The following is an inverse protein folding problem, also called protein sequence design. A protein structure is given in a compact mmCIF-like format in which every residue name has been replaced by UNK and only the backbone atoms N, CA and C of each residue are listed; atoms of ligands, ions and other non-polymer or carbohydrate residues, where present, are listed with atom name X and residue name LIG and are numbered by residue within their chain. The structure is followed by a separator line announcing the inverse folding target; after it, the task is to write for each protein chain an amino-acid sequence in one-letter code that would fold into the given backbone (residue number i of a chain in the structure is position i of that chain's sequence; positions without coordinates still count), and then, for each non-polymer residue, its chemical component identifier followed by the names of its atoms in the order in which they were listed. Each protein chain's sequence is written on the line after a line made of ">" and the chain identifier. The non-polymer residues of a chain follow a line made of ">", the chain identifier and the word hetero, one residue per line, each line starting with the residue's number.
data_IF_970013465530
#
_entry.id   IF_970013465530
#
_cell.length_a   1.000
_cell.length_b   1.000
_cell.length_c   1.000
_cell.angle_alpha   90.00
_cell.angle_beta   90.00
_cell.angle_gamma   90.00
#
_symmetry.space_group_name_H-M   'P 1'
#
loop_
_entity.id
_entity.type
_entity.pdbx_description
1 polymer ?
#
# COMPACT_ATOMS: atom_id res chain seq x y z
N UNK A 1 7.62 -7.36 -5.86
CA UNK A 1 6.75 -6.85 -6.75
C UNK A 1 5.56 -7.16 -6.93
N UNK A 2 5.13 -6.79 -8.02
CA UNK A 2 3.48 -7.23 -8.69
C UNK A 2 3.71 -7.99 -9.61
N UNK A 3 2.58 -8.86 -9.85
CA UNK A 3 2.56 -10.04 -11.17
C UNK A 3 3.51 -9.73 -12.56
N UNK A 4 3.86 -8.47 -12.88
CA UNK A 4 4.47 -8.00 -14.39
C UNK A 4 5.19 -9.12 -14.67
N UNK A 5 5.19 -9.77 -16.11
CA UNK A 5 5.66 -11.04 -16.65
C UNK A 5 7.04 -10.86 -16.52
N UNK A 6 7.77 -9.37 -16.46
CA UNK A 6 9.73 -9.35 -16.02
C UNK A 6 9.48 -9.42 -14.92
N UNK A 7 9.28 -9.10 -13.82
CA UNK A 7 9.31 -9.38 -12.37
C UNK A 7 9.40 -11.03 -11.98
N UNK A 8 8.35 -11.84 -12.89
CA UNK A 8 8.27 -13.44 -12.34
C UNK A 8 9.22 -13.95 -13.84
N UNK A 9 10.52 -13.24 -14.46
CA UNK A 9 11.14 -13.92 -15.43
C UNK A 9 12.15 -14.89 -14.25
N UNK A 10 12.75 -15.75 -15.23
CA UNK A 10 13.65 -16.75 -14.80
C UNK A 10 15.19 -15.83 -14.16
N UNK A 11 14.91 -14.51 -15.16
CA UNK A 11 16.90 -13.78 -14.79
C UNK A 11 16.48 -12.95 -13.51
N UNK A 12 15.07 -12.55 -13.75
CA UNK A 12 14.90 -11.85 -12.26
C UNK A 12 14.55 -12.95 -10.96
N UNK A 13 13.88 -13.44 -10.72
CA UNK A 13 14.25 -14.89 -9.65
C UNK A 13 15.12 -15.65 -9.10
N UNK A 14 16.42 -15.63 -10.15
CA UNK A 14 17.49 -16.16 -9.98
C UNK A 14 18.65 -14.87 -9.28
N UNK A 15 18.52 -13.70 -9.93
CA UNK A 15 18.94 -12.68 -9.29
C UNK A 15 18.53 -12.04 -7.85
N UNK A 16 17.32 -12.32 -7.54
CA UNK A 16 16.79 -12.52 -6.09
C UNK A 16 17.07 -13.25 -5.52
N UNK A 17 17.14 -14.75 -5.72
CA UNK A 17 17.92 -15.45 -4.87
C UNK A 17 19.31 -15.25 -4.60
N UNK A 18 19.92 -15.62 -5.93
CA UNK A 18 21.48 -14.92 -5.88
C UNK A 18 21.72 -13.84 -4.90
N UNK A 19 21.26 -12.69 -4.47
CA UNK A 19 21.48 -11.78 -3.70
C UNK A 19 20.89 -11.84 -2.26
N UNK A 20 19.89 -12.85 -2.26
CA UNK A 20 19.55 -13.59 -0.55
C UNK A 20 18.56 -12.38 -0.37
N UNK A 21 17.83 -11.28 -1.42
CA UNK A 21 16.93 -10.54 -1.16
C UNK A 21 15.39 -11.35 -0.80
N UNK A 22 14.91 -10.95 0.38
CA UNK A 22 13.54 -11.81 0.50
C UNK A 22 12.24 -11.06 0.17
N UNK A 23 11.65 -11.36 -0.96
CA UNK A 23 10.22 -10.98 -1.99
C UNK A 23 9.01 -12.08 -1.67
N UNK A 24 8.02 -11.80 -1.95
CA UNK A 24 7.10 -12.44 -2.59
C UNK A 24 7.21 -13.03 -3.63
N UNK A 25 7.17 -14.31 -3.58
CA UNK A 25 7.66 -15.18 -5.32
C UNK A 25 5.91 -14.79 -5.77
N UNK A 26 5.35 -14.93 -5.25
CA UNK A 26 3.38 -14.80 -4.81
C UNK A 26 2.79 -13.72 -4.44
N UNK A 27 2.49 -12.53 -5.94
CA UNK A 27 1.92 -11.64 -5.35
C UNK A 27 0.50 -11.70 -6.30
N UNK A 28 -0.36 -11.57 -5.10
CA UNK A 28 -1.54 -11.98 -5.57
C UNK A 28 -1.68 -10.64 -7.05
N UNK A 29 -2.99 -11.19 -7.99
CA UNK A 29 -2.75 -10.11 -9.21
C UNK A 29 -4.20 -9.20 -8.55
N UNK A 30 -4.03 -7.83 -9.32
CA UNK A 30 -4.95 -6.92 -9.06
C UNK A 30 -4.93 -6.02 -7.68
N UNK A 31 -4.29 -6.64 -7.45
CA UNK A 31 -4.11 -5.87 -5.48
C UNK A 31 -3.48 -4.94 -5.47
N UNK A 32 -3.70 -3.64 -6.17
CA UNK A 32 -3.31 -2.59 -5.91
C UNK A 32 -2.91 -1.85 -4.65
N UNK A 33 -4.05 -2.07 -3.79
CA UNK A 33 -4.32 -2.03 -2.61
C UNK A 33 -3.71 -2.40 -0.98
N UNK A 34 -3.06 -3.65 -2.16
CA UNK A 34 -1.72 -4.30 -1.10
C UNK A 34 -0.41 -3.28 -1.05
N UNK A 35 -0.29 -2.49 -2.61
CA UNK A 35 1.22 -2.22 -2.77
C UNK A 35 1.41 -0.57 -2.17
N UNK A 36 2.05 -0.63 -1.18
CA UNK A 36 2.28 1.05 -1.04
C UNK A 36 2.81 1.90 -1.79
N UNK A 37 3.47 1.81 -3.14
CA UNK A 37 3.99 2.54 -4.44
C UNK A 37 2.89 3.06 -4.40
N UNK A 38 1.39 2.54 -5.10
CA UNK A 38 0.47 2.90 -5.53
C UNK A 38 -0.11 4.53 -4.71
N UNK A 39 0.58 4.25 -3.27
CA UNK A 39 -0.03 5.37 -2.19
C UNK A 39 0.81 6.50 -2.58
N UNK A 40 2.29 6.15 -2.54
CA UNK A 40 3.44 7.28 -3.06
C UNK A 40 2.79 7.72 -4.74
N UNK A 41 2.62 7.17 -5.41
CA UNK A 41 1.78 7.46 -6.92
C UNK A 41 0.73 9.08 -6.88
N UNK A 42 -0.38 7.85 -5.84
CA UNK A 42 -1.12 8.38 -5.95
C UNK A 42 -1.07 10.50 -4.91
N UNK A 43 -0.17 10.20 -3.66
CA UNK A 43 0.50 11.34 -3.48
C UNK A 43 1.40 12.23 -4.37
N UNK A 44 2.25 11.70 -5.62
CA UNK A 44 3.01 12.38 -6.35
C UNK A 44 1.96 12.93 -7.11
N UNK A 45 0.76 12.21 -7.80
CA UNK A 45 0.05 13.00 -8.70
C UNK A 45 -0.83 14.16 -7.51
N UNK A 46 -1.36 13.85 -6.99
CA UNK A 46 -1.77 15.41 -6.12
C UNK A 46 -0.83 16.51 -5.70
N UNK A 47 0.60 15.86 -5.61
CA UNK A 47 1.41 17.19 -5.65
C UNK A 47 1.37 17.83 -6.91
N UNK A 48 1.76 17.08 -7.65
CA UNK A 48 1.85 17.71 -8.87
C UNK A 48 0.85 18.66 -9.76
N UNK A 49 -0.36 17.94 -9.51
CA UNK A 49 -1.55 18.53 -9.93
C UNK A 49 -2.18 20.19 -9.28
N UNK A 50 -1.61 20.23 -8.13
CA UNK A 50 -1.53 21.70 -7.15
C UNK A 50 -0.62 22.42 -8.11
N UNK A 51 0.67 22.01 -9.41
CA UNK A 51 1.06 23.07 -9.82
C UNK A 51 1.04 23.23 -11.36
N UNK A 52 0.89 24.25 -12.38
CA UNK A 52 0.62 24.43 -12.98
C UNK A 52 2.19 24.50 -14.15
N UNK A 53 2.35 23.24 -14.83
CA UNK A 53 3.80 23.23 -15.22
C UNK A 53 2.97 22.96 -16.96
N UNK A 54 3.87 23.62 -18.00
CA UNK A 54 3.64 23.89 -19.25
C UNK A 54 5.06 23.14 -20.14
N UNK A 55 5.82 22.94 -19.18
CA UNK A 55 7.41 21.84 -19.97
C UNK A 55 7.35 20.93 -18.95
N UNK A 56 7.76 19.71 -20.29
CA UNK A 56 8.03 18.23 -20.00
C UNK A 56 9.88 18.54 -18.77
N UNK A 57 10.47 19.79 -18.94
CA UNK A 57 11.71 19.97 -17.90
C UNK A 57 10.91 20.02 -16.56
N UNK A 58 9.74 21.32 -16.44
CA UNK A 58 9.26 21.25 -15.31
C UNK A 58 8.66 20.07 -14.65
N UNK A 59 8.27 19.32 -15.41
CA UNK A 59 7.68 18.19 -14.94
C UNK A 59 8.60 17.37 -14.17
N UNK A 60 9.73 17.14 -14.71
CA UNK A 60 10.83 16.39 -14.59
C UNK A 60 11.62 16.99 -13.08
N UNK A 61 11.67 17.87 -13.01
CA UNK A 61 12.51 18.92 -12.22
C UNK A 61 11.55 18.79 -10.70
N UNK A 62 10.41 19.10 -10.82
CA UNK A 62 9.06 19.04 -9.72
C UNK A 62 8.86 17.53 -9.05
N UNK A 63 8.89 16.22 -10.20
CA UNK A 63 8.94 15.35 -9.61
C UNK A 63 10.09 15.02 -8.13
N UNK A 64 11.46 15.44 -9.11
CA UNK A 64 12.62 15.17 -8.13
C UNK A 64 12.88 15.79 -7.23
N UNK A 65 12.21 17.14 -7.14
CA UNK A 65 11.76 18.21 -5.77
C UNK A 65 10.51 17.09 -4.93
N UNK A 66 9.80 16.04 -5.35
CA UNK A 66 8.67 15.26 -4.58
C UNK A 66 9.83 14.47 -3.70
N UNK A 67 10.56 13.67 -4.67
CA UNK A 67 11.30 12.49 -3.69
C UNK A 67 12.00 13.76 -3.07
N UNK A 68 12.56 14.71 -3.02
CA UNK A 68 13.77 14.83 -2.09
C UNK A 68 13.11 15.57 -1.04
N UNK A 69 11.91 15.87 -1.06
CA UNK A 69 11.32 17.02 -0.36
C UNK A 69 10.13 16.47 0.42
N UNK A 70 9.26 15.67 -0.18
CA UNK A 70 8.15 15.38 0.41
C UNK A 70 7.90 13.73 0.59
N UNK A 71 8.81 12.47 0.05
CA UNK A 71 8.53 11.68 0.69
C UNK A 71 10.08 11.40 1.39
N UNK A 72 9.18 11.61 2.56
CA UNK A 72 9.75 11.73 4.15
C UNK A 72 10.24 10.19 4.83
N UNK A 73 11.22 9.76 5.14
CA UNK A 73 11.13 8.13 6.01
C UNK A 73 9.45 7.82 6.64
N UNK A 74 9.18 9.18 7.13
CA UNK A 74 7.70 8.84 7.83
C UNK A 74 6.67 8.82 6.74
N UNK A 75 6.49 9.47 6.26
CA UNK A 75 5.70 9.13 4.72
C UNK A 75 5.89 7.83 4.45
N UNK A 76 7.64 7.18 4.01
CA UNK A 76 7.55 5.87 3.64
C UNK A 76 7.10 5.19 4.91
N UNK A 77 7.06 5.03 5.75
CA UNK A 77 6.32 4.23 7.16
C UNK A 77 5.50 4.37 6.95
N UNK A 78 4.54 5.47 6.89
CA UNK A 78 2.67 5.54 6.62
C UNK A 78 2.46 4.90 6.16
N UNK A 79 3.16 4.37 4.83
CA UNK A 79 2.58 3.96 3.64
C UNK A 79 2.79 2.77 3.65
N UNK A 80 4.16 2.25 4.55
CA UNK A 80 3.89 0.56 4.24
C UNK A 80 3.24 0.49 5.61
N UNK A 81 2.98 0.92 6.73
CA UNK A 81 2.06 1.07 7.87
C UNK A 81 0.94 0.62 7.31
N UNK A 82 0.63 1.01 7.02
CA UNK A 82 -1.08 0.99 6.09
C UNK A 82 -1.44 -0.19 5.69
N UNK A 83 -0.54 -1.20 5.22
CA UNK A 83 -0.30 -2.44 4.52
C UNK A 83 -1.43 -3.10 5.95
N UNK A 84 -0.67 -3.29 7.05
CA UNK A 84 -1.19 -3.68 8.26
C UNK A 84 -2.74 -3.47 8.38
N UNK A 85 -3.56 -2.47 7.84
CA UNK A 85 -4.71 -2.50 8.24
C UNK A 85 -5.24 -2.88 6.85
N UNK A 86 -4.89 -2.84 5.56
CA UNK A 86 -5.34 -3.58 4.72
C UNK A 86 -5.49 -4.96 5.11
N UNK A 87 -4.62 -5.81 5.01
CA UNK A 87 -4.46 -6.99 4.83
C UNK A 87 -5.60 -7.95 5.91
N UNK A 88 -6.00 -7.49 7.17
CA UNK A 88 -7.17 -8.01 7.45
C UNK A 88 -8.14 -7.63 7.03
N UNK A 89 -8.27 -6.36 6.53
CA UNK A 89 -9.96 -6.23 5.72
C UNK A 89 -9.79 -6.97 4.48
N UNK A 90 -9.04 -7.52 3.54
CA UNK A 90 -8.92 -8.15 2.44
C UNK A 90 -9.09 -9.07 2.82
N UNK A 91 -8.84 -9.86 3.68
CA UNK A 91 -9.19 -11.46 4.69
C UNK A 91 -10.26 -11.25 4.65
N UNK A 92 -10.98 -10.44 5.64
CA UNK A 92 -12.66 -10.02 5.85
C UNK A 92 -13.06 -9.92 5.00
N UNK A 93 -13.00 -9.74 3.69
CA UNK A 93 -13.72 -9.68 2.43
C UNK A 93 -13.14 -10.72 1.30
N UNK A 94 -12.87 -11.56 1.91
CA UNK A 94 -12.21 -12.89 0.99
C UNK A 94 -11.93 -12.61 -0.20
N UNK A 95 -10.69 -11.11 -0.65
CA UNK A 95 -9.82 -11.15 -1.35
C UNK A 95 -10.59 -10.27 -2.72
N UNK A 96 -12.06 -9.77 -2.12
CA UNK A 96 -12.71 -8.28 -2.92
C UNK A 96 -12.11 -7.19 -2.33
N UNK A 97 -11.95 -6.49 -3.49
CA UNK A 97 -11.39 -4.64 -3.33
C UNK A 97 -11.72 -3.69 -2.11
N UNK A 98 -10.51 -3.81 -1.46
CA UNK A 98 -10.79 -2.95 -0.20
C UNK A 98 -11.40 -1.51 -0.12
N UNK A 99 -10.36 -0.96 -0.96
CA UNK A 99 -10.83 0.40 -1.60
C UNK A 99 -10.60 1.50 -0.10
N UNK A 100 -11.66 2.22 0.47
CA UNK A 100 -11.59 2.82 1.61
C UNK A 100 -12.02 2.63 3.06
N UNK A 101 -12.69 0.94 2.86
CA UNK A 101 -13.03 0.72 3.83
C UNK A 101 -11.77 0.21 5.16
N UNK A 102 -10.72 -0.14 4.72
CA UNK A 102 -9.94 -0.48 6.14
C UNK A 102 -9.49 1.33 7.02
N UNK A 103 -9.56 2.75 6.26
CA UNK A 103 -9.73 3.66 6.88
C UNK A 103 -10.84 4.39 7.29
N UNK A 104 -12.24 3.76 6.70
CA UNK A 104 -13.14 3.48 7.21
C UNK A 104 -14.05 2.96 8.86
N UNK A 105 -13.40 1.76 9.07
CA UNK A 105 -13.29 0.88 10.19
C UNK A 105 -12.88 1.57 11.19
N UNK A 106 -11.06 1.44 11.03
CA UNK A 106 -10.12 1.76 11.64
C UNK A 106 -9.80 3.34 11.70
N UNK A 107 -10.16 3.89 12.91
CA UNK A 107 -10.01 4.98 12.90
C UNK A 107 -8.65 5.45 13.64
N UNK A 108 -8.08 4.56 14.32
CA UNK A 108 -6.97 4.91 14.81
C UNK A 108 -5.69 4.72 13.84
N UNK A 109 -4.65 5.52 14.04
CA UNK A 109 -3.17 5.39 12.66
C UNK A 109 -2.73 4.10 12.82
N UNK A 110 -1.82 3.58 11.90
CA UNK A 110 -1.22 1.86 11.43
C UNK A 110 -0.28 2.25 12.17
N UNK A 111 0.90 3.61 12.78
CA UNK A 111 2.14 3.80 13.16
C UNK A 111 2.09 3.10 14.28
N UNK A 112 3.29 2.18 14.21
CA UNK A 112 3.97 2.02 15.84
C UNK A 112 2.95 0.33 16.23
N UNK A 113 2.05 -0.13 14.95
CA UNK A 113 1.00 -1.43 15.23
C UNK A 113 1.29 -2.10 14.26
N UNK A 114 0.81 -3.49 14.92
CA UNK A 114 1.28 -4.86 13.86
C UNK A 114 -0.04 -5.25 12.86
N UNK A 115 0.48 -6.06 12.13
CA UNK A 115 -0.63 -6.93 11.37
C UNK A 115 -1.84 -7.63 12.51
N UNK A 116 -1.15 -8.61 13.56
CA UNK A 116 -1.75 -9.21 14.38
C UNK A 116 -2.58 -7.66 15.53
N UNK A 117 -2.47 -6.49 16.06
CA UNK A 117 -2.94 -5.06 16.09
C UNK A 117 -4.37 -5.43 15.51
N UNK A 118 -4.37 -5.07 14.55
CA UNK A 118 -5.70 -4.85 13.42
C UNK A 118 -6.39 -6.37 13.29
N UNK A 119 -5.89 -7.13 13.11
CA UNK A 119 -6.71 -8.18 13.11
C UNK A 119 -7.45 -8.80 14.76
N UNK A 120 -6.80 -8.70 15.55
CA UNK A 120 -7.69 -9.11 17.09
C UNK A 120 -8.47 -7.93 17.76
N UNK A 121 -8.29 -6.61 16.76
CA UNK A 121 -8.99 -5.10 16.87
C UNK A 121 -10.48 -6.22 16.26
N UNK A 122 -10.15 -6.32 14.92
CA UNK A 122 -11.33 -6.48 14.13
C UNK A 122 -12.68 -8.00 14.82
N UNK A 123 -11.91 -8.49 15.50
CA UNK A 123 -12.76 -9.87 15.88
C UNK A 123 -13.23 -9.51 17.17
N UNK A 124 -12.51 -8.45 18.43
CA UNK A 124 -12.68 -8.08 19.33
C UNK A 124 -14.79 -7.21 19.09
N UNK A 125 -15.35 -7.31 20.55
CA UNK A 125 -16.98 -7.29 19.84
C UNK A 125 -16.98 -5.58 19.83
N UNK A 126 -16.21 -4.72 19.82
CA UNK A 126 -16.34 -3.18 19.31
C UNK A 126 -16.62 -2.65 17.32
N UNK A 127 -15.60 -4.22 16.96
CA UNK A 127 -15.94 -4.53 15.87
C UNK A 127 -17.52 -5.12 14.80
N UNK A 128 -18.24 -5.90 15.88
CA UNK A 128 -19.28 -6.78 15.50
C UNK A 128 -20.28 -6.10 14.40
N UNK A 129 -20.60 -5.22 14.48
CA UNK A 129 -21.76 -4.38 13.94
C UNK A 129 -20.48 -4.22 12.60
N UNK A 130 -19.12 -3.92 12.49
CA UNK A 130 -18.74 -3.78 11.38
C UNK A 130 -18.80 -4.87 10.12
N UNK A 131 -18.47 -6.14 11.06
CA UNK A 131 -18.46 -7.39 10.58
C UNK A 131 -19.31 -8.11 10.01
N UNK A 132 -20.76 -7.60 11.10
CA UNK A 132 -22.18 -7.93 10.25
C UNK A 132 -22.66 -6.85 8.84
N UNK A 133 -22.24 -5.85 8.84
CA UNK A 133 -22.57 -4.74 8.00
C UNK A 133 -21.79 -5.16 7.08
N UNK A 134 -20.85 -5.90 7.01
CA UNK A 134 -19.84 -6.70 6.02
C UNK A 134 -20.30 -7.76 4.92
N UNK A 135 -21.23 -8.53 5.88
CA UNK A 135 -21.56 -9.99 5.85
C UNK A 135 -20.98 -10.91 6.59
N UNK A 136 -20.25 -10.78 8.04
CA UNK A 136 -19.84 -11.78 8.58
C UNK A 136 -20.47 -11.55 10.00
#
# INVERSE_FOLDING_TARGET
>A
MDNDPKHRSKVSKDFMTANGINWWDVWPSESADLNPIEMVWSQLKRHLSTINMTTKEELVNNIRLFWSTYMTKLQCTTYIDHVYKVVPVCILMKGQATGSIPNKIFKEPSHGKTISYFQTLLWSPSYDDVRKRLGY
#
